data_IF_195874564068
#
_entry.id   IF_195874564068
#
_cell.length_a   1.000
_cell.length_b   1.000
_cell.length_c   1.000
_cell.angle_alpha   90.00
_cell.angle_beta   90.00
_cell.angle_gamma   90.00
#
_symmetry.space_group_name_H-M   'P 1'
#
loop_
_entity.id
_entity.type
_entity.pdbx_description
1 polymer ?
#
# COMPACT_ATOMS: atom_id res chain seq x y z
N UNK A 1 77.81 16.09 1.75
CA UNK A 1 76.36 17.03 1.19
C UNK A 1 75.37 15.46 1.60
N UNK A 2 74.99 15.70 2.08
CA UNK A 2 73.99 14.33 2.65
C UNK A 2 72.60 14.84 1.70
N UNK A 3 71.84 13.90 0.88
CA UNK A 3 70.59 14.85 0.18
C UNK A 3 69.51 13.60 1.16
N UNK A 4 68.94 14.59 1.56
CA UNK A 4 67.70 14.05 2.53
C UNK A 4 66.47 13.50 1.38
N UNK A 5 65.71 12.42 1.08
CA UNK A 5 64.50 12.09 0.46
C UNK A 5 63.45 12.08 1.07
N UNK A 6 62.58 13.28 0.48
CA UNK A 6 61.45 13.38 0.95
C UNK A 6 60.71 12.13 0.33
N UNK A 7 60.09 11.21 0.96
CA UNK A 7 59.02 10.56 0.54
C UNK A 7 57.52 11.05 1.00
N UNK A 8 56.72 11.64 0.02
CA UNK A 8 55.35 11.65 0.22
C UNK A 8 54.23 10.19 0.35
N UNK A 9 53.68 10.91 1.45
CA UNK A 9 52.77 9.62 1.34
C UNK A 9 51.66 10.49 0.70
N UNK A 10 50.65 9.74 -0.29
CA UNK A 10 49.09 9.93 -0.58
C UNK A 10 48.60 9.25 0.34
N UNK A 11 47.89 9.54 1.15
CA UNK A 11 46.63 9.23 1.76
C UNK A 11 45.43 8.91 0.97
N UNK A 12 44.97 8.27 0.25
CA UNK A 12 43.92 8.11 -0.39
C UNK A 12 42.49 7.76 0.41
N UNK A 13 41.70 8.90 0.66
CA UNK A 13 40.37 8.60 1.27
C UNK A 13 39.48 8.59 0.22
N UNK A 14 39.11 7.00 0.50
CA UNK A 14 38.05 6.13 -0.04
C UNK A 14 36.94 7.03 1.13
N UNK A 15 36.33 7.54 0.02
CA UNK A 15 34.61 7.87 0.54
C UNK A 15 33.98 6.55 0.14
N UNK A 16 33.66 6.19 1.29
CA UNK A 16 33.18 5.09 1.52
C UNK A 16 31.15 5.46 1.30
N UNK A 17 31.23 5.00 -0.13
CA UNK A 17 29.40 5.74 -0.58
C UNK A 17 28.47 4.67 0.48
N UNK A 18 27.69 5.49 1.17
CA UNK A 18 26.82 5.29 1.79
C UNK A 18 25.74 4.34 0.94
N UNK A 19 25.91 2.81 1.09
CA UNK A 19 24.58 2.50 0.37
C UNK A 19 23.38 3.20 0.64
N UNK A 20 22.60 3.50 0.14
CA UNK A 20 21.35 4.53 0.21
C UNK A 20 20.39 2.71 0.25
N UNK A 21 19.71 3.35 1.80
CA UNK A 21 18.65 2.19 2.28
C UNK A 21 17.52 1.79 0.78
N UNK A 22 17.14 0.79 0.61
CA UNK A 22 16.03 0.32 -0.44
C UNK A 22 14.88 1.34 -0.53
N UNK A 23 14.04 1.63 -1.24
CA UNK A 23 12.98 2.35 -1.50
C UNK A 23 11.88 1.52 -1.03
N UNK A 24 10.92 2.15 -0.05
CA UNK A 24 9.76 1.32 0.81
C UNK A 24 8.76 1.30 -0.21
N UNK A 25 8.36 0.23 -0.58
CA UNK A 25 6.80 -0.09 -0.80
C UNK A 25 5.76 -0.03 1.23
N UNK A 26 5.14 1.16 0.97
CA UNK A 26 4.20 0.55 2.54
C UNK A 26 3.19 0.43 1.54
N UNK A 27 2.25 -0.75 2.70
CA UNK A 27 0.71 -1.13 2.49
C UNK A 27 0.01 -0.91 3.97
N UNK A 28 -0.78 -0.02 3.89
CA UNK A 28 -1.88 0.84 4.63
C UNK A 28 -3.14 0.28 4.62
N UNK A 29 -3.55 -0.93 4.80
CA UNK A 29 -4.75 -1.26 5.14
C UNK A 29 -5.41 -1.54 6.38
N UNK A 30 -6.56 -2.74 6.09
CA UNK A 30 -7.25 -3.55 6.86
C UNK A 30 -6.87 -4.81 7.02
N UNK A 31 -8.00 -5.57 7.53
CA UNK A 31 -7.97 -7.17 7.45
C UNK A 31 -7.51 -7.93 6.17
N UNK A 32 -8.05 -7.32 4.99
CA UNK A 32 -7.90 -8.14 3.83
C UNK A 32 -6.01 -7.75 3.18
N UNK A 33 -5.40 -7.26 3.88
CA UNK A 33 -3.81 -6.84 3.74
C UNK A 33 -3.16 -7.21 4.92
N UNK A 34 -3.82 -7.37 5.84
CA UNK A 34 -3.43 -7.42 7.22
C UNK A 34 -3.13 -8.99 7.40
N UNK A 35 -3.59 -10.01 6.33
CA UNK A 35 -3.78 -11.43 6.28
C UNK A 35 -4.78 -12.27 6.95
N UNK A 36 -5.85 -11.47 7.48
CA UNK A 36 -6.64 -12.18 8.72
C UNK A 36 -7.48 -13.62 7.99
N UNK A 37 -6.99 -14.28 9.07
CA UNK A 37 -7.70 -15.92 9.20
C UNK A 37 -6.79 -16.63 8.20
N UNK A 38 -5.47 -16.33 7.47
CA UNK A 38 -4.58 -16.41 6.80
C UNK A 38 -3.21 -16.57 7.21
N UNK A 39 -2.36 -17.69 6.95
CA UNK A 39 -0.78 -17.55 7.44
C UNK A 39 -0.01 -16.34 6.58
N UNK A 40 0.55 -15.06 6.91
CA UNK A 40 1.07 -14.07 6.80
C UNK A 40 1.73 -13.98 5.39
N UNK A 41 2.65 -15.45 5.71
CA UNK A 41 3.10 -15.96 4.07
C UNK A 41 2.52 -15.98 2.61
N UNK A 42 0.91 -16.36 3.23
CA UNK A 42 0.09 -16.32 1.96
C UNK A 42 -0.45 -15.22 1.40
N UNK A 43 -0.31 -14.32 2.46
CA UNK A 43 -1.39 -13.11 2.19
C UNK A 43 -0.22 -12.16 0.69
N UNK A 44 -1.22 -11.58 0.00
CA UNK A 44 -0.76 -10.70 -1.17
C UNK A 44 -0.23 -9.77 -0.82
N UNK A 45 0.21 -8.96 0.76
CA UNK A 45 1.05 -8.10 0.48
C UNK A 45 2.40 -9.11 0.45
N UNK A 46 2.91 -10.54 1.10
CA UNK A 46 4.07 -11.14 1.70
C UNK A 46 4.09 -11.37 -0.14
N UNK A 47 2.99 -11.88 -0.86
CA UNK A 47 3.28 -12.00 -2.46
C UNK A 47 3.69 -11.26 -3.32
N UNK A 48 3.42 -9.67 -2.86
CA UNK A 48 4.11 -8.95 -3.21
C UNK A 48 5.61 -8.12 -3.34
N UNK A 49 6.08 -8.72 -1.90
CA UNK A 49 7.43 -9.01 -1.75
C UNK A 49 8.17 -9.62 -2.81
N UNK A 50 7.92 -11.38 -2.83
CA UNK A 50 8.20 -12.10 -3.46
C UNK A 50 8.58 -11.72 -4.63
N UNK A 51 7.01 -11.10 -5.40
CA UNK A 51 7.14 -10.61 -6.29
C UNK A 51 8.42 -9.69 -7.12
N UNK A 52 8.74 -8.92 -5.96
CA UNK A 52 9.77 -7.79 -6.44
C UNK A 52 11.13 -8.50 -6.30
N UNK A 53 11.17 -9.36 -5.56
CA UNK A 53 12.19 -9.80 -5.59
C UNK A 53 13.02 -10.85 -7.11
N UNK A 54 11.52 -11.43 -7.38
CA UNK A 54 11.81 -12.14 -8.51
C UNK A 54 11.97 -11.22 -9.83
N UNK A 55 11.80 -10.11 -9.74
CA UNK A 55 12.15 -9.49 -10.78
C UNK A 55 13.28 -8.40 -10.59
N UNK A 56 13.60 -8.57 -9.38
CA UNK A 56 15.08 -8.13 -9.38
C UNK A 56 14.83 -6.27 -8.68
N UNK A 57 13.70 -6.33 -8.19
CA UNK A 57 13.28 -4.68 -8.00
C UNK A 57 14.28 -4.77 -6.31
N UNK A 58 14.65 -2.91 -6.27
CA UNK A 58 15.17 -2.59 -5.35
C UNK A 58 13.95 -2.39 -4.27
N UNK A 59 12.85 -2.41 -4.03
CA UNK A 59 11.90 -1.65 -3.70
C UNK A 59 11.77 -2.86 -2.21
N UNK A 60 12.00 -2.64 -1.27
CA UNK A 60 11.50 -3.41 0.30
C UNK A 60 9.84 -3.16 0.20
N UNK A 61 8.82 -4.17 0.95
CA UNK A 61 7.52 -3.93 1.69
C UNK A 61 7.31 -4.00 2.46
N UNK A 62 6.59 -2.95 3.01
CA UNK A 62 6.38 -2.54 4.50
C UNK A 62 4.79 -2.79 5.04
N UNK A 63 4.58 -3.30 5.76
CA UNK A 63 2.86 -4.10 5.92
C UNK A 63 2.37 -3.61 7.56
N UNK A 64 1.78 -1.97 7.24
CA UNK A 64 1.14 -1.39 8.59
C UNK A 64 -0.12 -1.32 8.38
N UNK A 65 -1.15 -2.65 8.43
CA UNK A 65 -2.45 -3.12 8.03
C UNK A 65 -2.61 -3.48 9.48
N UNK A 66 -4.07 -2.96 9.73
CA UNK A 66 -4.66 -3.63 11.18
C UNK A 66 -6.48 -3.86 11.05
N UNK A 67 -6.35 -5.66 10.83
CA UNK A 67 -7.79 -5.70 10.77
C UNK A 67 -8.44 -5.13 11.99
N UNK A 68 -9.95 -5.23 11.42
CA UNK A 68 -11.34 -4.21 11.82
C UNK A 68 -10.73 -2.76 11.55
N UNK A 69 -9.55 -2.11 10.61
CA UNK A 69 -9.30 -0.58 10.80
C UNK A 69 -10.33 0.02 9.79
N UNK A 70 -10.57 1.01 10.21
CA UNK A 70 -11.69 1.92 9.69
C UNK A 70 -10.62 3.21 9.14
N UNK A 71 -11.37 3.96 7.52
CA UNK A 71 -11.21 5.06 7.26
C UNK A 71 -10.10 6.39 8.47
N UNK A 72 -11.06 6.64 9.83
CA UNK A 72 -11.01 7.28 10.86
C UNK A 72 -9.32 6.94 11.62
N UNK A 73 -9.55 5.23 11.90
CA UNK A 73 -8.75 5.51 12.48
C UNK A 73 -7.15 5.16 11.86
N UNK A 74 -6.82 4.78 10.50
CA UNK A 74 -6.39 4.74 9.23
C UNK A 74 -5.76 6.54 9.63
N UNK A 75 -6.40 7.74 9.38
CA UNK A 75 -6.26 9.00 9.29
C UNK A 75 -5.50 9.16 10.61
N UNK A 76 -5.96 8.79 11.74
CA UNK A 76 -5.63 9.27 12.78
C UNK A 76 -3.75 8.99 13.33
N UNK A 77 -3.46 7.57 12.73
CA UNK A 77 -1.92 6.73 12.76
C UNK A 77 -1.21 7.29 11.46
N UNK A 78 -1.70 7.63 10.14
CA UNK A 78 -0.66 7.57 9.04
C UNK A 78 0.63 8.68 9.47
N UNK A 79 0.53 9.61 9.70
CA UNK A 79 1.47 10.49 10.38
C UNK A 79 2.35 9.68 10.78
N UNK A 80 2.39 8.96 12.24
CA UNK A 80 3.20 8.18 13.02
C UNK A 80 3.96 7.20 11.90
N UNK A 81 3.01 6.59 11.26
CA UNK A 81 3.75 5.29 10.20
C UNK A 81 4.46 6.16 9.00
N UNK A 82 4.10 7.22 8.37
CA UNK A 82 5.01 7.28 7.37
C UNK A 82 6.28 8.15 8.41
N UNK A 83 6.18 9.10 9.03
CA UNK A 83 7.40 9.29 9.85
C UNK A 83 8.81 8.34 10.17
N UNK A 84 7.93 6.75 10.69
CA UNK A 84 8.94 5.74 11.06
C UNK A 84 9.34 4.95 9.59
N UNK A 85 8.25 4.65 8.62
CA UNK A 85 8.84 3.76 7.37
C UNK A 85 8.93 4.77 6.12
N UNK A 86 8.87 6.23 6.00
CA UNK A 86 9.86 6.79 4.94
C UNK A 86 9.32 6.17 3.98
N UNK A 87 8.32 6.13 3.41
CA UNK A 87 7.93 5.08 1.92
C UNK A 87 7.90 5.96 0.82
N UNK A 88 8.54 5.11 -0.22
CA UNK A 88 8.40 6.22 -1.57
C UNK A 88 7.17 5.89 -2.48
N UNK A 89 6.93 4.65 -1.89
CA UNK A 89 4.92 4.83 -2.53
C UNK A 89 3.99 4.06 -1.27
N UNK A 90 2.99 4.27 -1.11
CA UNK A 90 2.09 3.91 0.10
C UNK A 90 0.97 3.70 -0.74
N UNK A 91 0.20 2.26 -0.71
CA UNK A 91 -0.53 0.89 -1.10
C UNK A 91 -2.06 1.72 0.29
N UNK A 92 -2.91 2.58 -0.16
CA UNK A 92 -3.92 2.83 0.82
C UNK A 92 -4.91 2.38 0.35
N UNK A 93 -5.30 0.77 1.46
CA UNK A 93 -6.44 -0.20 1.13
C UNK A 93 -7.29 -0.02 2.51
N UNK A 94 -8.22 1.11 2.54
CA UNK A 94 -9.10 1.07 3.55
C UNK A 94 -10.67 1.53 3.44
N UNK A 95 -11.43 1.59 4.13
CA UNK A 95 -12.46 2.18 3.72
C UNK A 95 -13.88 1.14 3.88
N UNK A 96 -13.11 -0.80 3.69
CA UNK A 96 -13.89 -1.60 4.04
C UNK A 96 -15.02 -1.74 5.23
N UNK A 97 -14.28 -1.16 6.20
CA UNK A 97 -15.01 -1.59 7.59
C UNK A 97 -15.77 -0.29 7.85
N UNK A 98 -15.67 0.49 7.04
CA UNK A 98 -16.67 2.07 7.08
C UNK A 98 -18.01 1.47 6.34
N UNK A 99 -17.77 0.92 5.27
CA UNK A 99 -18.59 0.53 4.29
C UNK A 99 -20.01 -0.37 5.10
N UNK A 100 -19.30 -1.19 5.34
CA UNK A 100 -19.70 -2.77 6.07
C UNK A 100 -20.25 -2.16 7.38
N UNK A 101 -19.72 -1.30 8.57
CA UNK A 101 -20.26 -1.00 9.39
C UNK A 101 -21.43 0.50 9.27
N UNK A 102 -21.92 0.94 7.77
CA UNK A 102 -23.05 1.59 7.33
C UNK A 102 -22.23 3.00 7.97
N UNK A 103 -21.03 3.47 8.10
CA UNK A 103 -20.85 4.76 8.45
C UNK A 103 -20.57 5.79 7.63
N UNK A 104 -20.63 7.11 7.50
CA UNK A 104 -20.69 8.13 6.44
C UNK A 104 -19.95 8.10 5.70
N UNK A 105 -20.39 7.76 4.52
CA UNK A 105 -19.47 7.83 2.92
C UNK A 105 -18.58 9.09 2.83
N UNK A 106 -19.18 10.48 3.28
CA UNK A 106 -18.73 11.40 3.48
C UNK A 106 -17.52 11.72 4.02
N UNK A 107 -17.42 10.78 5.57
CA UNK A 107 -16.45 11.40 6.38
C UNK A 107 -15.54 10.42 6.02
N UNK A 108 -15.61 9.20 5.51
CA UNK A 108 -15.06 8.21 4.88
C UNK A 108 -14.15 8.73 3.65
N UNK A 109 -14.62 9.45 2.56
CA UNK A 109 -13.89 10.14 1.94
C UNK A 109 -12.94 10.96 2.29
N UNK A 110 -13.76 12.02 3.29
CA UNK A 110 -12.50 12.88 3.87
C UNK A 110 -11.53 11.96 4.24
N UNK A 111 -11.64 11.33 5.09
CA UNK A 111 -10.40 10.38 5.95
C UNK A 111 -9.30 10.26 4.43
N UNK A 112 -9.63 9.50 4.09
CA UNK A 112 -9.10 8.76 2.62
C UNK A 112 -8.48 9.84 1.70
N UNK A 113 -8.78 11.26 1.85
CA UNK A 113 -8.28 12.19 1.19
C UNK A 113 -7.26 12.14 1.95
N UNK A 114 -7.24 12.85 3.10
CA UNK A 114 -6.31 13.22 4.37
C UNK A 114 -5.41 12.16 4.40
N UNK A 115 -5.49 10.74 3.98
CA UNK A 115 -4.48 10.20 4.36
C UNK A 115 -3.62 10.05 2.94
N UNK A 116 -4.00 10.24 1.78
CA UNK A 116 -3.50 10.32 0.39
C UNK A 116 -2.85 11.66 0.82
N UNK A 117 -2.90 12.60 1.40
CA UNK A 117 -2.33 14.06 0.97
C UNK A 117 -1.25 13.96 1.86
N UNK A 118 -1.79 13.56 3.03
CA UNK A 118 -0.43 13.24 4.19
C UNK A 118 0.78 12.11 3.66
N UNK A 119 0.48 11.34 2.67
CA UNK A 119 1.19 10.34 2.09
C UNK A 119 2.50 11.25 1.13
N UNK A 120 1.55 12.10 -0.08
CA UNK A 120 2.32 12.97 -0.49
C UNK A 120 3.03 14.17 -0.27
N UNK A 121 2.39 15.30 0.75
CA UNK A 121 3.66 15.36 1.61
C UNK A 121 4.83 15.07 1.87
N UNK A 122 4.84 13.72 2.66
CA UNK A 122 6.29 13.31 2.72
C UNK A 122 6.69 12.34 1.57
N UNK A 123 6.30 12.69 0.15
CA UNK A 123 7.39 12.96 -1.10
C UNK A 123 6.81 11.26 -1.53
N UNK A 124 5.67 10.43 -0.87
CA UNK A 124 5.50 9.67 -1.55
C UNK A 124 4.43 9.67 -2.41
N UNK A 125 4.91 7.96 -3.68
CA UNK A 125 3.73 8.41 -4.49
C UNK A 125 2.79 7.32 -3.82
N UNK A 126 1.47 7.86 -4.06
CA UNK A 126 0.26 6.72 -3.63
C UNK A 126 -0.10 6.05 -4.99
N UNK A 127 -0.72 5.02 -4.29
CA UNK A 127 -1.94 4.15 -4.86
C UNK A 127 -3.20 4.19 -4.19
N UNK A 128 -4.30 4.39 -4.78
CA UNK A 128 -5.43 4.08 -3.55
C UNK A 128 -6.10 2.91 -4.19
N UNK A 129 -6.63 1.68 -3.24
CA UNK A 129 -7.56 0.66 -3.53
C UNK A 129 -9.31 0.98 -3.25
N UNK A 130 -9.89 0.43 -3.82
CA UNK A 130 -11.19 0.77 -4.47
C UNK A 130 -11.71 -0.78 -3.76
N UNK A 131 -12.95 -0.78 -3.01
CA UNK A 131 -13.63 -1.69 -2.36
C UNK A 131 -15.40 -1.25 -2.92
N UNK A 132 -15.56 -2.13 -2.74
CA UNK A 132 -17.39 -2.30 -3.20
C UNK A 132 -18.05 -3.60 -1.83
N UNK A 133 -19.08 -2.96 -1.81
CA UNK A 133 -20.06 -3.27 -0.67
C UNK A 133 -21.27 -4.31 -1.64
N UNK A 134 -21.69 -5.54 -0.89
CA UNK A 134 -22.74 -5.94 -1.28
C UNK A 134 -24.01 -5.53 -1.39
N UNK A 135 -24.85 -6.01 -2.00
CA UNK A 135 -26.19 -5.35 -2.92
C UNK A 135 -27.31 -5.11 -1.89
N UNK A 136 -27.04 -5.97 -0.46
CA UNK A 136 -27.86 -5.83 0.18
C UNK A 136 -28.01 -4.68 1.60
N UNK A 137 -26.95 -3.89 1.49
CA UNK A 137 -26.38 -2.53 1.58
C UNK A 137 -27.73 -1.16 0.89
N UNK A 138 -28.28 -1.86 0.09
CA UNK A 138 -29.18 -1.22 -0.35
C UNK A 138 -28.16 0.05 -1.92
N UNK A 139 -28.70 0.25 -2.94
CA UNK A 139 -28.38 0.33 -3.95
C UNK A 139 -27.78 2.09 -4.11
N UNK A 140 -28.78 2.96 -3.71
CA UNK A 140 -28.00 4.57 -3.22
C UNK A 140 -26.45 4.40 -2.07
N UNK A 141 -26.79 3.32 -1.16
CA UNK A 141 -25.42 3.38 -0.32
C UNK A 141 -24.19 2.53 -1.45
N UNK A 142 -24.38 1.49 -1.72
CA UNK A 142 -23.17 0.89 -2.89
C UNK A 142 -22.90 1.93 -3.79
N UNK A 143 -23.44 2.61 -4.24
CA UNK A 143 -23.45 3.41 -5.18
C UNK A 143 -22.35 4.40 -4.81
N UNK A 144 -23.01 5.64 -3.61
CA UNK A 144 -22.18 6.62 -3.41
C UNK A 144 -20.95 6.12 -2.51
N UNK A 145 -20.89 4.81 -1.69
CA UNK A 145 -19.36 4.11 -1.21
C UNK A 145 -18.40 3.98 -2.64
N UNK A 146 -18.89 2.95 -3.78
CA UNK A 146 -17.76 3.06 -4.67
C UNK A 146 -17.68 4.25 -5.12
N UNK A 147 -17.94 4.95 -5.49
CA UNK A 147 -17.76 6.41 -5.80
C UNK A 147 -16.91 7.39 -5.42
N UNK A 148 -16.75 7.30 -3.51
CA UNK A 148 -16.28 7.81 -3.08
C UNK A 148 -14.59 7.49 -3.31
N UNK A 149 -14.34 6.13 -3.47
CA UNK A 149 -12.82 6.15 -4.07
C UNK A 149 -12.64 6.65 -5.46
N UNK A 150 -13.16 6.70 -6.24
CA UNK A 150 -13.46 7.01 -7.66
C UNK A 150 -12.91 8.92 -7.70
N UNK A 151 -13.74 9.29 -6.95
CA UNK A 151 -14.38 10.78 -6.87
C UNK A 151 -12.32 11.45 -5.88
N UNK A 152 -12.09 10.37 -4.18
CA UNK A 152 -10.86 10.93 -4.37
C UNK A 152 -9.47 10.37 -4.83
N UNK A 153 -9.42 9.37 -5.92
CA UNK A 153 -8.53 9.19 -6.80
C UNK A 153 -8.37 10.24 -7.71
N UNK A 154 -9.62 10.39 -8.59
CA UNK A 154 -9.41 11.82 -9.48
C UNK A 154 -8.84 12.98 -8.54
N UNK A 155 -9.43 13.54 -7.77
CA UNK A 155 -9.31 14.68 -7.31
C UNK A 155 -7.83 14.85 -6.45
N UNK A 156 -7.58 13.91 -5.88
CA UNK A 156 -5.76 13.53 -5.71
C UNK A 156 -5.04 13.38 -6.69
N UNK A 157 -5.68 12.52 -7.87
CA UNK A 157 -4.67 12.31 -8.85
C UNK A 157 -3.57 10.91 -8.89
N UNK A 158 -4.21 10.50 -8.24
CA UNK A 158 -3.61 9.14 -7.97
C UNK A 158 -4.40 7.90 -8.68
N UNK A 159 -3.34 6.80 -8.98
CA UNK A 159 -3.77 5.20 -9.69
C UNK A 159 -4.63 4.69 -8.75
N UNK A 160 -5.83 4.25 -9.36
CA UNK A 160 -7.14 3.72 -8.45
C UNK A 160 -7.31 2.31 -9.13
N UNK A 161 -7.29 1.43 -8.07
CA UNK A 161 -6.99 0.36 -8.41
C UNK A 161 -8.78 0.31 -8.01
N UNK A 162 -9.46 -0.53 -8.72
CA UNK A 162 -11.16 0.15 -9.19
C UNK A 162 -11.41 -0.74 -7.57
N UNK A 163 -11.37 -2.16 -7.61
CA UNK A 163 -11.51 -3.08 -6.78
C UNK A 163 -10.92 -4.09 -6.06
N UNK A 164 -10.48 -4.25 -5.33
CA UNK A 164 -9.54 -5.03 -4.33
C UNK A 164 -9.70 -6.78 -4.61
N UNK A 165 -11.19 -6.89 -4.55
CA UNK A 165 -11.49 -8.91 -4.64
C UNK A 165 -11.73 -8.95 -6.27
N UNK A 166 -12.20 -7.97 -7.47
CA UNK A 166 -12.54 -8.20 -8.53
C UNK A 166 -11.72 -9.81 -8.47
N UNK A 167 -12.55 -10.48 -9.34
CA UNK A 167 -12.25 -11.79 -9.73
C UNK A 167 -12.43 -12.83 -8.84
N UNK A 168 -12.76 -12.52 -7.59
CA UNK A 168 -13.47 -13.54 -6.56
C UNK A 168 -15.11 -13.57 -6.71
N UNK A 169 -15.87 -14.44 -7.32
CA UNK A 169 -17.01 -14.88 -7.64
C UNK A 169 -17.42 -16.08 -7.35
N UNK A 170 -16.14 -16.59 -6.39
CA UNK A 170 -16.74 -18.56 -6.06
C UNK A 170 -16.73 -18.36 -4.54
N UNK A 171 -17.37 -19.08 -3.63
CA UNK A 171 -17.82 -19.10 -2.16
C UNK A 171 -16.96 -19.46 -1.74
N UNK A 172 -16.23 -20.87 -2.12
CA UNK A 172 -14.60 -21.59 -2.10
C UNK A 172 -13.79 -20.34 -2.15
N UNK A 173 -13.27 -19.26 -2.31
CA UNK A 173 -12.23 -18.36 -2.36
C UNK A 173 -12.83 -17.42 -1.29
N UNK A 174 -13.41 -17.53 -0.43
CA UNK A 174 -13.47 -17.16 0.51
C UNK A 174 -13.50 -17.78 2.30
N UNK A 175 -13.21 -17.44 3.01
CA UNK A 175 -13.17 -18.05 4.69
C UNK A 175 -14.37 -18.32 4.99
N UNK A 176 -14.91 -19.23 5.92
CA UNK A 176 -16.36 -18.97 6.54
C UNK A 176 -16.70 -18.25 7.09
N UNK A 177 -16.22 -16.97 6.96
CA UNK A 177 -17.19 -15.67 7.26
C UNK A 177 -17.79 -14.78 5.77
N UNK A 178 -17.52 -15.55 4.82
CA UNK A 178 -17.95 -14.85 3.69
C UNK A 178 -17.55 -13.20 2.98
N UNK A 179 -16.57 -13.16 3.86
CA UNK A 179 -15.78 -11.89 4.07
C UNK A 179 -14.54 -11.67 3.39
N UNK A 180 -13.96 -12.48 4.22
CA UNK A 180 -12.41 -12.61 4.12
C UNK A 180 -11.73 -13.70 2.83
N UNK A 181 -10.89 -13.52 1.81
CA UNK A 181 -10.32 -14.53 1.12
C UNK A 181 -9.40 -14.95 1.95
N UNK A 182 -9.66 -16.53 1.39
CA UNK A 182 -8.86 -17.77 1.22
C UNK A 182 -7.19 -17.29 1.24
N UNK A 183 -6.18 -18.13 1.22
CA UNK A 183 -5.31 -18.19 1.01
C UNK A 183 -4.99 -18.52 -0.49
N UNK A 184 -5.60 -19.43 -1.15
CA UNK A 184 -5.46 -19.52 -2.44
C UNK A 184 -6.06 -18.11 -3.24
N UNK A 185 -6.67 -17.39 -2.79
CA UNK A 185 -7.02 -17.02 -3.27
C UNK A 185 -6.48 -15.07 -3.77
N UNK A 186 -5.41 -15.35 -2.69
CA UNK A 186 -4.22 -13.94 -2.55
C UNK A 186 -3.51 -13.54 -4.32
N UNK A 187 -3.32 -14.32 -4.83
CA UNK A 187 -2.79 -14.56 -5.57
C UNK A 187 -3.50 -13.18 -6.78
N UNK A 188 -4.53 -13.47 -6.82
CA UNK A 188 -6.18 -13.14 -7.15
C UNK A 188 -5.64 -11.43 -6.56
N UNK A 189 -6.12 -11.15 -5.73
CA UNK A 189 -5.60 -10.14 -4.76
C UNK A 189 -3.99 -9.24 -5.64
N UNK A 190 -3.61 -9.66 -5.03
CA UNK A 190 -2.22 -9.15 -5.50
C UNK A 190 -1.88 -8.88 -7.10
N UNK A 191 -2.27 -9.54 -7.70
CA UNK A 191 -2.69 -8.93 -9.38
C UNK A 191 -3.28 -8.04 -9.80
N UNK A 192 -4.71 -7.53 -8.78
CA UNK A 192 -5.75 -6.39 -9.28
C UNK A 192 -4.92 -5.21 -8.78
N UNK A 193 -3.74 -5.68 -7.71
CA UNK A 193 -3.36 -4.75 -6.99
C UNK A 193 -2.08 -4.33 -7.74
N UNK A 194 -1.28 -5.00 -8.21
CA UNK A 194 -0.28 -4.89 -9.53
C UNK A 194 -0.36 -4.16 -10.79
N UNK A 195 -1.51 -4.28 -11.35
CA UNK A 195 -1.58 -3.64 -12.60
C UNK A 195 -2.10 -2.25 -12.48
N UNK A 196 -1.84 -1.60 -11.36
CA UNK A 196 -1.73 -0.15 -10.91
C UNK A 196 -0.39 0.44 -10.75
N UNK A 197 0.14 -1.01 -9.91
CA UNK A 197 1.61 -0.07 -8.78
C UNK A 197 2.51 -0.30 -10.01
N UNK A 198 2.19 -1.65 -11.19
CA UNK A 198 3.70 -1.70 -11.63
C UNK A 198 4.35 -0.55 -12.21
N UNK A 199 3.31 0.26 -13.12
CA UNK A 199 3.68 1.65 -14.04
C UNK A 199 4.18 2.31 -12.64
N UNK A 200 3.96 2.41 -11.50
CA UNK A 200 4.46 3.58 -10.04
C UNK A 200 6.05 3.06 -9.93
N UNK A 201 5.89 1.69 -10.03
CA UNK A 201 7.67 0.71 -9.01
C UNK A 201 8.47 0.96 -10.33
N UNK A 202 7.97 1.12 -11.73
CA UNK A 202 9.04 1.46 -13.04
C UNK A 202 9.12 2.54 -12.87
N UNK A 203 8.62 3.60 -12.77
CA UNK A 203 8.76 4.98 -13.20
C UNK A 203 10.08 5.28 -11.99
N UNK A 204 10.85 6.15 -12.62
CA UNK A 204 11.51 6.66 -11.90
C UNK A 204 11.31 7.68 -10.40
N UNK A 205 12.08 7.24 -9.20
CA UNK A 205 11.78 8.20 -8.53
C UNK A 205 11.71 9.88 -8.92
N UNK A 206 10.74 10.51 -8.36
CA UNK A 206 10.61 12.22 -8.72
C UNK A 206 11.91 12.90 -7.82
#
# INVERSE_FOLDING_TARGET
MKSILFTAVLAFSGAAAAATAAPTILVFGDSLSASYGIPQSAGWVALLGERLKQRKSNYSVANASISGETSAGGAARIGKVLAATKPAIVIVELGANDGLRGLPVEQMKKNLTAIVQASKREGARVVLVGMQLPPNYGVPYVNTFRVAFVDVARDERVPLVPFLLAGLDKREQFQADAIHPTADAQPILLENVWRKLAATVIAPPR
#
